data_IF_172469107193
#
_entry.id   IF_172469107193
#
_cell.length_a   1.000
_cell.length_b   1.000
_cell.length_c   1.000
_cell.angle_alpha   90.00
_cell.angle_beta   90.00
_cell.angle_gamma   90.00
#
_symmetry.space_group_name_H-M   'P 1'
#
loop_
_entity.id
_entity.type
_entity.pdbx_description
1 polymer ?
#
# COMPACT_ATOMS: atom_id res chain seq x y z
N UNK A 1 3.94 -10.26 11.62
CA UNK A 1 3.31 -8.92 11.19
C UNK A 1 2.04 -9.53 10.19
N UNK A 2 1.02 -8.79 10.33
CA UNK A 2 -0.02 -8.82 9.69
C UNK A 2 -1.04 -8.10 9.37
N UNK A 3 -1.71 -8.23 8.24
CA UNK A 3 -2.87 -7.15 7.90
C UNK A 3 -3.93 -7.76 7.70
N UNK A 4 -5.25 -6.69 7.92
CA UNK A 4 -6.33 -7.32 7.61
C UNK A 4 -7.69 -6.53 7.35
N UNK A 5 -8.38 -6.07 6.22
CA UNK A 5 -9.26 -4.99 5.60
C UNK A 5 -9.71 -5.06 4.64
N UNK A 6 -10.62 -4.68 4.17
CA UNK A 6 -11.82 -4.47 3.21
C UNK A 6 -11.10 -3.84 1.85
N UNK A 7 -11.08 -4.07 0.87
CA UNK A 7 -9.86 -3.48 -0.47
C UNK A 7 -10.98 -2.93 -1.18
N UNK A 8 -9.81 -2.00 -1.59
CA UNK A 8 -10.08 -0.94 -2.39
C UNK A 8 -9.58 -1.42 -3.89
N UNK A 9 -9.96 -1.94 -5.18
CA UNK A 9 -9.16 -2.48 -6.46
C UNK A 9 -9.53 -1.40 -7.24
N UNK A 10 -8.02 -1.41 -8.04
CA UNK A 10 -7.73 -0.28 -9.02
C UNK A 10 -6.61 -0.85 -10.46
N UNK A 11 -6.43 -0.89 -11.07
CA UNK A 11 -5.97 -1.42 -12.52
C UNK A 11 -4.64 -1.25 -12.63
N UNK A 12 -4.09 -1.29 -13.94
CA UNK A 12 -2.78 -1.21 -14.24
C UNK A 12 -2.12 0.69 -13.83
N UNK A 13 -0.96 0.33 -14.15
CA UNK A 13 -0.50 2.02 -13.80
C UNK A 13 -0.87 2.88 -13.23
N UNK A 14 -1.04 2.43 -11.86
CA UNK A 14 -1.96 3.66 -10.93
C UNK A 14 -0.55 4.94 -10.27
N UNK A 15 -0.29 5.67 -11.00
CA UNK A 15 1.10 6.62 -11.29
C UNK A 15 0.61 7.88 -9.52
N UNK A 16 1.93 8.19 -9.51
CA UNK A 16 2.24 9.05 -8.04
C UNK A 16 1.48 10.13 -8.43
N UNK A 17 1.07 10.53 -9.44
CA UNK A 17 0.27 11.77 -9.65
C UNK A 17 -1.48 11.57 -9.22
N UNK A 18 -1.81 10.30 -9.50
CA UNK A 18 -2.84 9.80 -9.12
C UNK A 18 -3.25 9.73 -7.66
N UNK A 19 -2.34 8.80 -7.18
CA UNK A 19 -2.13 8.96 -5.71
C UNK A 19 -2.14 10.02 -5.04
N UNK A 20 -1.36 11.56 -5.03
CA UNK A 20 -1.30 12.42 -4.76
C UNK A 20 -0.92 12.91 -5.83
N UNK A 21 -1.88 14.29 -6.31
CA UNK A 21 -1.54 15.62 -6.95
C UNK A 21 -0.66 16.62 -6.92
N UNK A 22 -0.06 16.76 -7.59
CA UNK A 22 1.01 17.75 -7.76
C UNK A 22 0.59 18.95 -7.19
N UNK A 23 -0.37 19.37 -7.01
CA UNK A 23 -1.10 20.69 -6.54
C UNK A 23 -1.31 20.34 -4.98
N UNK A 24 -0.73 19.25 -4.50
CA UNK A 24 -0.66 18.95 -2.92
C UNK A 24 0.52 18.76 -2.97
N UNK A 25 1.49 18.73 -3.43
CA UNK A 25 2.81 18.82 -2.78
C UNK A 25 4.06 19.85 -2.37
N UNK A 26 3.10 20.49 -1.84
CA UNK A 26 3.60 22.13 -1.32
C UNK A 26 3.22 21.54 0.60
N UNK A 27 2.71 20.66 0.72
CA UNK A 27 3.04 20.23 2.32
C UNK A 27 3.20 18.90 2.51
N UNK A 28 4.07 18.39 3.51
CA UNK A 28 4.78 17.40 3.88
C UNK A 28 3.86 16.53 4.84
N UNK A 29 2.83 16.97 5.44
CA UNK A 29 1.91 17.10 6.42
C UNK A 29 1.45 15.62 5.85
N UNK A 30 1.52 14.49 6.62
CA UNK A 30 1.00 13.31 6.73
C UNK A 30 -0.79 13.46 6.61
N UNK A 31 -0.81 13.95 7.43
CA UNK A 31 -2.79 14.09 7.70
C UNK A 31 -3.27 14.88 6.79
N UNK A 32 -2.61 15.92 6.09
CA UNK A 32 -2.96 16.71 4.90
C UNK A 32 -2.81 16.13 3.75
N UNK A 33 -1.81 15.18 3.08
CA UNK A 33 -1.66 14.31 2.51
C UNK A 33 -2.59 13.26 2.07
N UNK A 34 -3.00 12.61 3.26
CA UNK A 34 -3.85 11.39 3.51
C UNK A 34 -5.62 12.65 3.18
N UNK A 35 -5.99 13.21 3.17
CA UNK A 35 -7.21 14.20 2.98
C UNK A 35 -7.31 13.89 1.71
N UNK A 36 -6.30 14.28 0.90
CA UNK A 36 -6.66 14.18 -1.24
C UNK A 36 -5.85 12.60 -1.62
N UNK A 37 -5.61 11.62 -1.17
CA UNK A 37 -5.06 10.57 -1.37
C UNK A 37 -6.23 9.99 -2.68
N UNK A 38 -5.42 9.57 -3.49
CA UNK A 38 -6.85 8.53 -4.63
C UNK A 38 -7.62 9.82 -5.49
N UNK A 39 -7.64 11.14 -4.94
CA UNK A 39 -8.54 11.93 -5.24
C UNK A 39 -9.16 12.05 -6.87
N UNK A 40 -7.87 12.09 -7.42
CA UNK A 40 -7.80 12.22 -8.92
C UNK A 40 -8.74 10.83 -10.00
N UNK A 41 -8.74 9.68 -8.91
CA UNK A 41 -8.47 8.17 -9.66
C UNK A 41 -10.03 7.74 -8.66
N UNK A 42 -10.63 7.76 -7.55
CA UNK A 42 -11.28 7.83 -6.47
C UNK A 42 -11.77 8.86 -5.58
N UNK A 43 -12.74 9.64 -5.90
CA UNK A 43 -13.02 10.39 -5.00
C UNK A 43 -13.35 10.42 -4.01
N UNK A 44 -14.00 9.22 -3.58
CA UNK A 44 -14.82 8.63 -2.40
C UNK A 44 -13.93 7.94 -1.51
N UNK A 45 -12.65 7.54 -1.92
CA UNK A 45 -11.83 6.88 -1.45
C UNK A 45 -11.31 7.21 0.31
N UNK A 46 -11.38 8.60 0.61
CA UNK A 46 -10.91 8.78 1.33
C UNK A 46 -12.46 8.86 2.68
N UNK A 47 -13.22 9.09 2.04
CA UNK A 47 -14.46 9.15 2.74
C UNK A 47 -14.69 7.39 3.53
N UNK A 48 -14.46 6.77 2.41
CA UNK A 48 -14.87 4.93 2.74
C UNK A 48 -13.68 4.65 3.52
N UNK A 49 -12.67 4.96 3.04
CA UNK A 49 -11.80 4.09 3.66
C UNK A 49 -11.80 3.77 5.11
N UNK A 50 -10.89 3.04 6.06
CA UNK A 50 -11.18 2.76 7.38
C UNK A 50 -9.89 2.11 7.70
N UNK A 51 -9.02 2.71 8.99
CA UNK A 51 -7.80 1.71 9.60
C UNK A 51 -7.59 0.32 9.03
N UNK A 52 -6.93 0.33 8.70
CA UNK A 52 -6.68 -1.12 7.91
C UNK A 52 -6.45 -1.98 6.68
N UNK A 53 -7.84 -0.90 6.54
CA UNK A 53 -8.07 -1.04 5.13
C UNK A 53 -7.17 -1.53 3.98
N UNK A 54 -7.16 -2.21 2.56
CA UNK A 54 -6.19 -2.98 1.54
C UNK A 54 -6.74 -2.23 0.29
N UNK A 55 -5.19 -1.56 -0.54
CA UNK A 55 -5.17 -1.04 -1.60
C UNK A 55 -4.76 -2.80 -2.68
N UNK A 56 -5.37 -3.29 -3.69
CA UNK A 56 -5.56 -4.32 -4.61
C UNK A 56 -5.53 -3.52 -5.92
N UNK A 57 -3.95 -3.94 -6.72
CA UNK A 57 -3.75 -3.11 -7.62
C UNK A 57 -3.43 -3.79 -8.61
N UNK A 58 -3.36 -3.57 -10.41
CA UNK A 58 -2.66 -4.45 -11.04
C UNK A 58 -1.31 -4.50 -11.54
N UNK A 59 -1.02 -3.96 -12.64
CA UNK A 59 0.54 -3.52 -13.05
C UNK A 59 0.84 -2.28 -12.79
N UNK A 60 2.70 -1.96 -12.39
CA UNK A 60 3.35 -1.30 -12.42
C UNK A 60 2.30 0.05 -11.34
N UNK A 61 2.12 -0.66 -9.90
CA UNK A 61 1.86 0.34 -8.98
C UNK A 61 2.84 1.56 -8.38
N UNK A 62 2.20 2.38 -8.76
CA UNK A 62 3.35 3.59 -8.24
C UNK A 62 4.21 4.05 -9.24
N UNK A 63 3.89 4.20 -10.82
CA UNK A 63 4.87 4.42 -11.53
C UNK A 63 4.72 5.75 -11.35
N UNK A 64 5.64 6.90 -12.65
CA UNK A 64 5.40 8.41 -12.79
C UNK A 64 6.35 8.95 -11.62
N UNK A 65 6.52 9.85 -11.53
CA UNK A 65 7.48 10.91 -10.54
C UNK A 65 8.18 9.97 -9.21
N UNK A 66 9.00 10.22 -9.14
CA UNK A 66 9.94 9.29 -7.56
C UNK A 66 9.24 10.30 -6.01
N UNK A 67 7.97 10.05 -6.16
CA UNK A 67 7.59 11.06 -5.08
C UNK A 67 7.17 10.35 -3.79
N UNK A 68 7.92 10.61 -2.85
CA UNK A 68 7.74 9.95 -1.01
C UNK A 68 6.23 10.24 -0.40
N UNK A 69 6.05 11.25 -1.17
CA UNK A 69 4.64 11.68 -0.68
C UNK A 69 3.28 10.23 -0.50
N UNK A 70 3.41 9.88 -2.46
CA UNK A 70 2.25 8.70 -2.89
C UNK A 70 2.69 8.17 -1.65
N UNK A 71 3.10 6.72 -1.01
CA UNK A 71 3.15 6.29 -0.08
C UNK A 71 3.27 6.56 1.61
N UNK A 72 3.48 7.97 1.95
CA UNK A 72 3.32 8.49 2.78
C UNK A 72 1.31 8.98 3.53
N UNK A 73 1.22 9.36 1.34
CA UNK A 73 -0.49 9.78 1.74
C UNK A 73 -1.36 8.26 2.12
N UNK A 74 -0.88 6.99 0.93
CA UNK A 74 -1.54 6.11 1.19
C UNK A 74 -1.60 5.56 2.51
N UNK A 75 -0.29 5.11 3.78
CA UNK A 75 0.09 4.99 5.24
C UNK A 75 -0.80 5.99 5.88
N UNK A 76 -0.88 7.35 5.67
CA UNK A 76 -1.85 8.26 6.49
C UNK A 76 -2.95 8.35 6.63
N UNK A 77 -3.60 7.51 5.46
CA UNK A 77 -5.10 6.90 4.98
C UNK A 77 -5.73 6.22 5.93
N UNK A 78 -4.74 5.00 6.35
CA UNK A 78 -5.06 4.19 7.26
C UNK A 78 -4.92 2.98 6.68
N UNK A 79 -4.26 2.76 5.38
CA UNK A 79 -3.91 1.75 4.60
C UNK A 79 -2.89 0.87 5.17
N UNK A 80 -3.37 -0.33 5.43
CA UNK A 80 -2.38 -1.26 5.96
C UNK A 80 -1.67 -1.94 5.27
N UNK A 81 -2.15 -2.54 4.07
CA UNK A 81 -0.95 -3.06 2.44
C UNK A 81 -1.51 -2.52 1.60
N UNK A 82 -0.45 -2.35 0.81
CA UNK A 82 -0.90 -2.83 -1.03
C UNK A 82 -0.39 -3.59 -1.83
N UNK A 83 -1.32 -4.48 -1.98
CA UNK A 83 -1.06 -5.84 -2.65
C UNK A 83 -0.84 -5.53 -4.58
N UNK A 84 -0.17 -5.69 -5.50
CA UNK A 84 -0.15 -5.70 -6.24
C UNK A 84 0.52 -6.87 -7.21
N UNK A 85 0.29 -6.69 -8.66
CA UNK A 85 1.06 -7.54 -9.91
C UNK A 85 2.52 -7.32 -9.93
N UNK A 86 2.91 -6.26 -9.65
CA UNK A 86 3.95 -5.50 -9.46
C UNK A 86 4.22 -3.88 -9.34
N UNK A 87 5.00 -3.45 -8.87
CA UNK A 87 4.93 -2.27 -7.82
C UNK A 87 6.40 -1.59 -8.98
N UNK A 88 6.15 -0.61 -9.79
CA UNK A 88 7.36 0.58 -9.97
C UNK A 88 8.54 1.10 -8.39
N UNK A 89 9.54 0.62 -9.23
CA UNK A 89 10.82 0.38 -8.32
C UNK A 89 11.04 1.22 -7.39
N UNK A 90 10.67 2.64 -7.38
CA UNK A 90 11.12 4.03 -6.57
C UNK A 90 10.01 3.83 -5.94
N UNK A 91 8.94 3.55 -5.94
CA UNK A 91 7.71 3.37 -4.88
C UNK A 91 7.97 2.18 -4.28
N UNK A 92 8.45 1.10 -4.53
CA UNK A 92 8.75 -0.06 -3.81
C UNK A 92 9.99 0.58 -2.62
N UNK A 93 10.58 1.22 -2.87
CA UNK A 93 11.75 1.40 -1.86
C UNK A 93 11.12 2.56 -1.15
N UNK A 94 10.30 3.64 -1.55
CA UNK A 94 10.16 4.70 -0.94
C UNK A 94 8.97 3.77 0.34
N UNK A 95 7.86 3.09 -0.14
CA UNK A 95 6.84 2.67 0.57
C UNK A 95 7.82 1.68 1.60
N UNK A 96 8.79 0.96 1.54
CA UNK A 96 9.53 0.47 2.61
C UNK A 96 10.01 1.40 3.48
N UNK A 97 10.72 2.41 2.48
CA UNK A 97 11.63 3.20 3.68
C UNK A 97 10.12 4.10 5.02
N UNK A 98 9.33 3.87 4.18
CA UNK A 98 8.06 4.73 5.12
C UNK A 98 7.85 4.00 6.23
N UNK A 99 7.62 2.63 6.03
CA UNK A 99 6.52 1.38 6.57
C UNK A 99 5.60 1.60 5.98
N UNK A 100 4.96 1.41 4.82
CA UNK A 100 3.95 0.96 4.68
C UNK A 100 4.14 -0.79 3.62
N UNK A 101 3.88 -1.26 4.18
CA UNK A 101 3.67 -2.75 3.54
C UNK A 101 3.58 -3.11 2.20
N UNK A 102 4.08 -3.64 1.67
CA UNK A 102 3.60 -3.84 0.22
C UNK A 102 3.81 -5.09 -0.24
N UNK A 103 3.24 -5.60 -0.69
CA UNK A 103 3.51 -7.38 -1.28
C UNK A 103 3.62 -7.33 -2.94
N UNK A 104 3.88 -8.44 -3.60
CA UNK A 104 3.57 -8.33 -4.91
C UNK A 104 3.19 -9.89 -5.14
N UNK A 105 1.99 -9.86 -5.83
CA UNK A 105 1.19 -11.34 -5.97
C UNK A 105 -0.08 -11.25 -7.23
N UNK A 106 0.78 -11.45 -8.47
CA UNK A 106 -0.24 -11.31 -9.58
C UNK A 106 -1.19 -12.07 -9.26
N UNK A 107 -1.18 -13.53 -8.65
CA UNK A 107 -2.47 -14.22 -8.40
C UNK A 107 -3.55 -13.75 -8.00
N UNK A 108 -3.11 -13.00 -6.34
CA UNK A 108 -4.06 -12.32 -5.70
C UNK A 108 -4.67 -10.97 -6.31
N UNK A 109 -3.71 -10.34 -7.33
CA UNK A 109 -4.27 -8.92 -7.67
C UNK A 109 -4.98 -9.08 -8.69
N UNK A 110 -5.40 -10.29 -9.35
CA UNK A 110 -6.71 -10.41 -10.36
C UNK A 110 -7.31 -11.07 -9.60
N UNK A 111 -7.41 -11.61 -8.50
CA UNK A 111 -8.59 -12.63 -8.24
C UNK A 111 -9.72 -11.93 -7.28
N UNK A 112 -8.59 -10.84 -6.40
CA UNK A 112 -9.16 -10.14 -5.61
C UNK A 112 -9.89 -8.91 -5.96
N UNK A 113 -11.30 -9.15 -5.46
CA UNK A 113 -12.32 -8.01 -5.98
C UNK A 113 -12.23 -6.65 -4.49
N UNK A 114 -12.78 -5.65 -5.06
CA UNK A 114 -13.37 -4.39 -4.41
C UNK A 114 -14.33 -5.21 -3.35
N UNK A 115 -14.01 -4.46 -1.97
CA UNK A 115 -14.99 -4.84 -0.72
C UNK A 115 -14.78 -6.37 -0.61
N UNK A 116 -13.69 -7.02 -1.36
CA UNK A 116 -13.50 -8.21 -0.10
C UNK A 116 -12.73 -8.06 0.72
N UNK A 117 -12.85 -8.87 2.07
CA UNK A 117 -12.63 -8.84 3.30
C UNK A 117 -10.94 -9.88 2.86
N UNK A 118 -9.57 -9.28 3.26
CA UNK A 118 -8.64 -9.93 2.97
C UNK A 118 -7.59 -9.72 4.57
N UNK A 119 -7.06 -10.66 4.37
CA UNK A 119 -5.90 -10.75 5.95
C UNK A 119 -4.33 -11.42 5.05
N UNK A 120 -3.37 -10.56 5.16
CA UNK A 120 -1.91 -11.00 5.03
C UNK A 120 -1.28 -11.10 6.31
N UNK A 121 -0.20 -11.97 5.90
CA UNK A 121 0.75 -12.53 7.19
C UNK A 121 1.90 -12.34 5.98
N UNK A 122 2.67 -11.10 6.38
CA UNK A 122 4.01 -10.39 5.90
C UNK A 122 5.14 -11.44 6.00
N UNK A 123 4.99 -12.88 7.13
CA UNK A 123 6.42 -13.63 7.85
C UNK A 123 6.18 -14.32 6.67
N UNK A 124 5.24 -14.82 6.52
CA UNK A 124 4.97 -16.13 5.61
C UNK A 124 4.23 -15.48 3.91
N UNK A 125 4.49 -14.51 3.61
CA UNK A 125 3.44 -14.26 2.20
C UNK A 125 2.53 -14.38 1.97
N UNK A 126 1.93 -15.40 2.80
CA UNK A 126 0.21 -15.48 2.49
C UNK A 126 -0.79 -14.86 2.71
N UNK A 127 -1.78 -14.60 1.77
CA UNK A 127 -2.75 -13.72 1.34
C UNK A 127 -3.69 -14.58 1.49
N UNK A 128 -4.73 -13.82 2.46
CA UNK A 128 -5.92 -14.71 2.37
C UNK A 128 -7.30 -14.35 2.08
N UNK A 129 -8.21 -14.73 0.99
CA UNK A 129 -9.21 -13.70 0.58
C UNK A 129 -10.39 -14.60 1.59
N UNK A 130 -10.79 -13.91 2.43
CA UNK A 130 -11.65 -14.17 3.67
C UNK A 130 -12.97 -14.38 2.90
N UNK A 131 -13.41 -13.47 1.97
CA UNK A 131 -14.75 -13.79 1.10
C UNK A 131 -14.80 -14.59 0.41
N UNK A 132 -14.37 -14.81 -0.09
CA UNK A 132 -13.80 -15.92 -1.18
C UNK A 132 -13.09 -17.47 -0.68
N UNK A 133 -13.33 -17.18 0.24
CA UNK A 133 -12.44 -18.25 0.79
C UNK A 133 -11.17 -19.02 0.23
N UNK A 134 -10.67 -18.07 -0.59
CA UNK A 134 -9.25 -18.56 -1.21
C UNK A 134 -8.28 -18.15 -0.43
N UNK A 135 -7.11 -18.72 -0.89
CA UNK A 135 -5.24 -18.42 -0.57
C UNK A 135 -4.80 -17.75 -1.57
N UNK A 136 -3.53 -16.95 -1.62
CA UNK A 136 -2.22 -17.17 -2.52
C UNK A 136 -1.08 -16.93 -1.28
N UNK A 137 0.02 -16.76 -2.09
CA UNK A 137 1.35 -16.62 -1.76
C UNK A 137 2.19 -16.16 -2.74
N UNK A 138 2.06 -14.50 -2.32
CA UNK A 138 3.12 -13.31 -2.29
C UNK A 138 4.73 -13.88 -1.59
N UNK A 139 5.79 -13.28 -1.97
CA UNK A 139 6.95 -12.70 -1.63
C UNK A 139 7.20 -12.20 0.08
N UNK A 140 7.49 -13.06 0.36
CA UNK A 140 7.64 -13.20 2.20
C UNK A 140 8.45 -11.83 1.87
N UNK A 141 8.67 -11.03 2.87
CA UNK A 141 9.86 -9.78 3.27
C UNK A 141 10.76 -10.81 4.28
N UNK A 142 11.80 -9.96 3.68
CA UNK A 142 13.48 -10.30 4.48
C UNK A 142 13.18 -10.30 5.90
N UNK A 143 13.65 -10.68 6.43
CA UNK A 143 13.83 -10.26 8.21
C UNK A 143 14.34 -8.43 8.25
N UNK A 144 15.21 -8.04 7.36
CA UNK A 144 15.60 -7.02 7.89
C UNK A 144 14.54 -5.55 7.32
N UNK A 145 13.96 -5.77 6.09
CA UNK A 145 12.66 -5.15 6.05
C UNK A 145 11.07 -5.02 6.66
N UNK A 146 11.12 -6.35 7.23
CA UNK A 146 10.26 -6.61 8.16
C UNK A 146 10.48 -5.92 9.03
N UNK A 147 11.79 -5.42 9.70
CA UNK A 147 11.88 -4.74 10.93
C UNK A 147 12.22 -3.22 10.44
N UNK A 148 12.43 -2.68 9.60
CA UNK A 148 11.98 -1.79 9.08
C UNK A 148 10.91 -0.99 9.02
N UNK A 149 9.53 -1.74 8.90
CA UNK A 149 8.16 -2.11 8.74
C UNK A 149 7.87 -1.45 9.76
N UNK A 150 8.35 -2.45 10.55
CA UNK A 150 7.87 -2.41 12.05
C UNK A 150 8.18 -1.62 12.38
N UNK A 151 9.05 -0.86 12.61
CA UNK A 151 9.50 0.19 13.32
C UNK A 151 9.24 1.79 12.62
N UNK A 152 7.91 1.50 11.44
CA UNK A 152 7.16 2.62 11.04
C UNK A 152 7.83 3.39 10.17
N UNK A 153 9.49 2.65 9.58
CA UNK A 153 9.81 3.47 8.62
C UNK A 153 11.71 3.30 8.74
N UNK A 154 12.25 3.35 7.86
CA UNK A 154 13.68 3.51 7.71
C UNK A 154 14.15 4.24 8.96
N UNK A 155 14.01 5.60 9.44
CA UNK A 155 14.65 6.81 9.95
C UNK A 155 14.70 6.31 11.44
N UNK A 156 12.94 5.79 11.95
CA UNK A 156 12.76 4.90 13.07
C UNK A 156 13.75 3.69 13.51
N UNK A 157 13.80 2.80 12.38
CA UNK A 157 14.98 1.84 12.42
C UNK A 157 15.83 2.21 13.01
N UNK A 158 16.79 3.12 12.54
CA UNK A 158 17.98 3.45 12.25
C UNK A 158 18.36 3.99 14.08
N UNK A 159 17.20 4.83 14.31
CA UNK A 159 16.96 5.63 15.85
C UNK A 159 16.59 4.70 16.93
N UNK A 160 16.72 3.39 16.66
CA UNK A 160 16.45 1.82 17.50
C UNK A 160 17.49 1.61 18.17
N UNK A 161 18.52 1.63 17.21
CA UNK A 161 19.61 0.62 17.82
C UNK A 161 20.60 1.33 18.36
#
# INVERSE_FOLDING_TARGET
>A
MQAKGLVFKYGDNVDTDVIIPARYLNSSDPAELATHCMEDIDKDFVKNVKKGDIIVAEKNFGCGSSREHAPIAIKAAGVSCVIAETFARIFYRNAINIGLPIIECPEAAKAIEAGDEVEVNFDSGEIKDLTKNTSYKGQAFPTFMQKIIAAEGLVNYINQK
#
